data_IF_619435433915
#
_entry.id   IF_619435433915
#
_cell.length_a   1.000
_cell.length_b   1.000
_cell.length_c   1.000
_cell.angle_alpha   90.00
_cell.angle_beta   90.00
_cell.angle_gamma   90.00
#
_symmetry.space_group_name_H-M   'P 1'
#
loop_
_entity.id
_entity.type
_entity.pdbx_description
1 polymer ?
#
# COMPACT_ATOMS: atom_id res chain seq x y z
N UNK A 1 0.04 -16.12 -38.63
CA UNK A 1 0.47 -16.48 -37.34
C UNK A 1 1.50 -15.98 -36.67
N UNK A 2 0.26 -14.78 -35.74
CA UNK A 2 0.68 -14.41 -34.49
C UNK A 2 -0.42 -13.92 -33.63
N UNK A 3 -0.82 -14.85 -32.42
CA UNK A 3 -2.17 -14.49 -31.76
C UNK A 3 -0.93 -13.32 -30.61
N UNK A 4 -2.26 -13.02 -30.00
CA UNK A 4 -2.04 -11.95 -28.60
C UNK A 4 -1.51 -10.77 -28.61
N UNK A 5 -2.17 -10.00 -28.07
CA UNK A 5 -3.29 -10.05 -27.08
C UNK A 5 -4.18 -8.89 -26.45
N UNK A 6 -5.06 -9.30 -26.76
CA UNK A 6 -6.12 -8.24 -26.20
C UNK A 6 -5.89 -7.52 -25.18
N UNK A 7 -5.78 -6.67 -25.50
CA UNK A 7 -5.67 -5.83 -24.13
C UNK A 7 -6.42 -5.13 -23.17
N UNK A 8 -8.15 -5.95 -23.86
CA UNK A 8 -9.45 -5.68 -23.17
C UNK A 8 -9.34 -6.48 -21.77
N UNK A 9 -8.11 -6.16 -20.87
CA UNK A 9 -8.41 -6.86 -19.70
C UNK A 9 -8.36 -5.92 -18.65
N UNK A 10 -9.32 -5.63 -18.12
CA UNK A 10 -9.79 -5.20 -16.77
C UNK A 10 -9.54 -5.71 -15.92
N UNK A 11 -8.42 -6.67 -15.57
CA UNK A 11 -8.08 -7.51 -14.24
C UNK A 11 -8.53 -7.04 -13.44
N UNK A 12 -9.12 -8.72 -12.65
CA UNK A 12 -9.51 -7.80 -11.35
C UNK A 12 -8.67 -6.83 -10.24
N UNK A 13 -8.85 -5.94 -10.00
CA UNK A 13 -7.92 -4.68 -9.51
C UNK A 13 -8.16 -5.40 -8.26
N UNK A 14 -7.34 -6.04 -7.25
CA UNK A 14 -7.26 -6.73 -6.43
C UNK A 14 -6.96 -6.03 -5.34
N UNK A 15 -8.08 -5.56 -4.95
CA UNK A 15 -8.13 -4.53 -3.71
C UNK A 15 -8.13 -5.43 -2.57
N UNK A 16 -6.24 -4.60 -1.87
CA UNK A 16 -6.05 -5.17 -0.90
C UNK A 16 -5.90 -4.33 0.61
N UNK A 17 -6.76 -4.98 1.81
CA UNK A 17 -6.81 -4.21 2.93
C UNK A 17 -5.36 -4.92 3.88
N UNK A 18 -4.84 -3.04 3.87
CA UNK A 18 -3.63 -3.16 4.73
C UNK A 18 -4.58 -3.15 5.95
N UNK A 19 -3.93 -4.05 7.13
CA UNK A 19 -4.32 -3.56 8.57
C UNK A 19 -3.02 -3.53 9.43
N UNK A 20 -2.40 -3.96 9.11
CA UNK A 20 -0.60 -3.26 9.83
C UNK A 20 0.57 -2.34 8.92
N UNK A 21 1.11 -2.03 9.22
CA UNK A 21 2.57 -1.66 8.45
C UNK A 21 3.97 -2.20 9.45
N UNK A 22 4.63 -1.94 8.70
CA UNK A 22 5.73 -2.01 9.16
C UNK A 22 6.58 -0.80 9.18
N UNK A 23 6.99 -0.29 10.77
CA UNK A 23 7.93 0.80 10.84
C UNK A 23 9.39 0.67 10.51
N UNK A 24 10.00 1.28 10.12
CA UNK A 24 11.59 1.51 10.14
C UNK A 24 11.81 2.24 11.44
N UNK A 25 13.16 1.95 12.09
CA UNK A 25 14.05 3.38 12.98
C UNK A 25 14.36 4.19 12.30
N UNK A 26 14.09 4.32 11.05
CA UNK A 26 14.90 5.35 10.74
C UNK A 26 14.23 7.13 10.55
N UNK A 27 14.92 7.99 11.35
CA UNK A 27 14.76 9.28 11.52
C UNK A 27 13.67 10.20 10.73
N UNK A 28 13.75 9.84 9.33
CA UNK A 28 13.00 10.93 8.46
C UNK A 28 11.59 10.30 8.22
N UNK A 29 10.78 11.41 8.25
CA UNK A 29 9.19 10.70 8.47
C UNK A 29 8.79 10.30 7.23
N UNK A 30 9.64 10.31 5.41
CA UNK A 30 9.33 9.87 4.34
C UNK A 30 9.27 8.74 4.23
N UNK A 31 10.96 8.01 5.07
CA UNK A 31 11.17 6.73 5.10
C UNK A 31 10.66 5.90 6.16
N UNK A 32 9.55 6.27 7.42
CA UNK A 32 8.95 5.70 8.19
C UNK A 32 8.37 4.44 7.84
N UNK A 33 8.10 4.18 6.74
CA UNK A 33 7.24 2.77 6.60
C UNK A 33 8.38 1.81 5.48
N UNK A 34 8.83 0.67 6.14
CA UNK A 34 9.62 -0.33 5.32
C UNK A 34 8.63 -0.75 4.61
N UNK A 35 7.33 -1.11 4.86
CA UNK A 35 6.32 -2.66 4.41
C UNK A 35 5.43 -2.34 5.02
N UNK A 36 3.72 -2.72 4.19
CA UNK A 36 2.72 -2.72 4.24
C UNK A 36 1.90 -4.12 5.17
N UNK A 37 1.69 -4.57 5.45
CA UNK A 37 1.15 -5.79 5.90
C UNK A 37 -0.69 -5.91 5.92
N UNK A 38 -1.10 -6.74 5.92
CA UNK A 38 -2.72 -6.93 6.50
C UNK A 38 -3.08 -8.48 6.50
N UNK A 39 -4.53 -8.66 6.58
CA UNK A 39 -4.98 -9.81 6.14
C UNK A 39 -5.75 -9.79 5.15
N UNK A 40 -6.13 -10.43 3.97
CA UNK A 40 -6.24 -10.38 2.58
C UNK A 40 -7.74 -10.99 2.56
N UNK A 41 -8.53 -10.80 2.01
CA UNK A 41 -10.04 -11.21 2.16
C UNK A 41 -10.19 -12.89 1.88
N UNK A 42 -9.32 -13.49 1.83
CA UNK A 42 -8.84 -14.99 1.87
C UNK A 42 -8.40 -15.33 3.57
N UNK A 43 -8.05 -14.63 4.65
CA UNK A 43 -7.88 -14.87 5.61
C UNK A 43 -6.15 -15.36 5.66
N UNK A 44 -5.96 -14.97 4.60
CA UNK A 44 -4.01 -14.90 4.85
C UNK A 44 -3.48 -13.73 4.85
N UNK A 45 -3.03 -13.67 6.19
CA UNK A 45 -1.42 -12.58 6.35
C UNK A 45 -0.76 -12.50 5.08
N UNK A 46 -0.54 -10.93 4.47
CA UNK A 46 -0.02 -11.05 3.55
C UNK A 46 1.26 -9.39 3.89
N UNK A 47 2.48 -9.68 3.77
CA UNK A 47 3.77 -8.52 4.01
C UNK A 47 3.86 -8.42 2.41
N UNK A 48 4.00 -6.86 1.95
CA UNK A 48 4.56 -6.63 1.08
C UNK A 48 5.67 -4.94 1.35
N UNK A 49 7.23 -4.88 0.76
CA UNK A 49 7.70 -4.09 0.82
C UNK A 49 7.22 -2.64 0.44
N UNK A 50 7.46 -1.61 0.79
CA UNK A 50 7.09 0.06 0.24
C UNK A 50 7.13 -0.16 -1.25
N UNK A 51 8.25 -0.22 -1.64
CA UNK A 51 8.67 -0.52 -3.31
C UNK A 51 7.92 -1.53 -3.83
N UNK A 52 7.63 -2.78 -3.73
CA UNK A 52 6.25 -3.48 -4.03
C UNK A 52 5.16 -2.92 -4.05
N UNK A 53 4.71 -2.37 -3.24
CA UNK A 53 3.50 -1.98 -2.96
C UNK A 53 2.78 -0.94 -3.98
N UNK A 54 4.41 0.02 -3.83
CA UNK A 54 4.53 1.27 -5.10
C UNK A 54 4.35 0.63 -6.37
N UNK A 55 5.57 -0.36 -7.07
CA UNK A 55 5.35 -1.02 -8.22
C UNK A 55 4.00 -1.29 -8.40
N UNK A 56 3.26 -2.05 -7.65
CA UNK A 56 2.01 -2.61 -7.88
C UNK A 56 0.85 -1.67 -7.75
N UNK A 57 1.01 -0.56 -7.41
CA UNK A 57 -0.35 0.76 -7.73
C UNK A 57 0.45 1.35 -8.99
N UNK A 58 1.33 1.62 -9.33
CA UNK A 58 1.90 2.30 -10.90
C UNK A 58 1.70 1.27 -11.45
N UNK A 59 1.84 0.05 -11.91
CA UNK A 59 1.61 -0.61 -12.90
C UNK A 59 -0.15 -1.10 -12.77
N UNK A 60 -0.80 -0.53 -12.04
CA UNK A 60 -2.15 -0.54 -11.77
C UNK A 60 -3.04 -2.26 -11.32
N UNK A 61 -1.84 -2.54 -11.15
CA UNK A 61 -2.03 -4.30 -10.42
C UNK A 61 -3.04 -4.73 -9.76
N UNK A 62 -2.66 -3.60 -8.40
CA UNK A 62 -3.33 -3.86 -7.07
C UNK A 62 -3.78 -2.34 -6.57
N UNK A 63 -4.90 -2.37 -5.83
CA UNK A 63 -4.61 -1.48 -5.38
C UNK A 63 -5.19 -1.34 -3.58
N UNK A 64 -4.07 -0.59 -2.90
CA UNK A 64 -4.15 -0.73 -1.53
C UNK A 64 -5.16 0.28 -0.69
N UNK A 65 -6.20 -0.46 0.14
CA UNK A 65 -6.43 0.64 0.97
C UNK A 65 -6.07 -0.17 2.56
N UNK A 66 -6.73 1.08 3.65
CA UNK A 66 -6.45 0.64 5.12
C UNK A 66 -8.08 1.24 5.38
N UNK A 67 -8.41 0.55 6.79
CA UNK A 67 -9.83 0.77 7.32
C UNK A 67 -9.31 1.29 9.06
N UNK A 68 -9.72 2.77 8.84
CA UNK A 68 -9.22 3.78 10.12
C UNK A 68 -10.52 3.18 11.56
N UNK A 69 -10.11 4.01 12.59
CA UNK A 69 -10.62 3.79 13.34
C UNK A 69 -11.74 4.28 13.15
N UNK A 70 -13.07 3.70 13.06
CA UNK A 70 -14.92 4.28 13.07
C UNK A 70 -15.40 3.60 11.57
N UNK A 71 -14.20 2.36 10.53
CA UNK A 71 -14.65 2.04 9.99
C UNK A 71 -14.48 3.20 8.48
N UNK A 72 -14.06 4.03 8.42
CA UNK A 72 -13.47 4.77 7.50
C UNK A 72 -12.55 4.19 6.32
N UNK A 73 -12.90 3.81 5.22
CA UNK A 73 -12.02 2.72 3.81
C UNK A 73 -11.41 4.15 3.33
N UNK A 74 -9.75 4.03 3.27
CA UNK A 74 -8.92 5.20 2.95
C UNK A 74 -8.13 4.41 2.20
N UNK A 75 -8.07 4.50 0.91
CA UNK A 75 -7.47 4.32 -0.45
C UNK A 75 -6.30 4.73 -0.30
N UNK A 76 -4.46 3.50 -0.33
CA UNK A 76 -3.08 4.38 -0.61
C UNK A 76 -3.13 4.80 -1.71
N UNK A 77 -2.53 6.29 -1.90
CA UNK A 77 -2.28 6.57 -3.10
C UNK A 77 -0.22 6.70 -3.66
N UNK A 78 0.63 6.38 -4.20
CA UNK A 78 1.84 7.01 -4.19
C UNK A 78 2.10 8.76 -4.12
N UNK A 79 3.04 8.73 -3.51
CA UNK A 79 3.10 10.39 -3.35
C UNK A 79 5.00 10.33 -3.40
N UNK A 80 5.18 11.38 -4.24
CA UNK A 80 6.70 11.72 -5.32
C UNK A 80 7.00 12.73 -3.64
N UNK A 81 8.48 12.43 -3.18
CA UNK A 81 8.89 13.28 -1.86
C UNK A 81 10.00 13.89 -2.95
N UNK A 82 10.88 14.28 -1.66
CA UNK A 82 12.55 14.15 -2.08
C UNK A 82 13.48 13.35 -3.47
N UNK A 83 13.29 13.36 -4.66
CA UNK A 83 13.60 11.98 -5.03
C UNK A 83 13.30 10.91 -4.58
N UNK A 84 12.33 10.33 -4.11
CA UNK A 84 12.00 9.23 -4.26
C UNK A 84 10.39 9.10 -3.82
N UNK A 85 9.77 8.23 -4.13
CA UNK A 85 8.35 7.39 -4.79
C UNK A 85 8.02 7.04 -2.89
N UNK A 86 7.31 7.11 -2.40
CA UNK A 86 6.78 6.69 -1.21
C UNK A 86 5.09 6.57 -1.19
N UNK A 87 4.75 5.74 -0.14
CA UNK A 87 3.64 5.54 0.22
C UNK A 87 2.65 6.57 0.80
N UNK A 88 1.68 6.63 0.81
CA UNK A 88 0.93 7.65 1.35
C UNK A 88 -0.89 7.68 1.12
N UNK A 89 -1.75 7.78 2.29
CA UNK A 89 -3.11 7.84 1.92
C UNK A 89 -3.83 8.77 1.08
N UNK A 90 -5.03 8.88 0.29
CA UNK A 90 -5.47 9.14 0.00
C UNK A 90 -6.16 10.73 0.53
N UNK A 91 -6.18 10.66 1.57
CA UNK A 91 -6.06 11.52 2.91
C UNK A 91 -4.92 12.53 3.25
N UNK A 92 -4.06 11.50 3.30
CA UNK A 92 -3.07 12.58 3.41
C UNK A 92 -2.26 13.51 2.24
N UNK A 93 -2.14 14.56 2.63
CA UNK A 93 -1.52 15.60 1.79
C UNK A 93 0.20 15.44 1.88
N UNK A 94 0.67 16.00 2.98
CA UNK A 94 2.36 15.92 2.67
C UNK A 94 2.81 14.28 3.53
N UNK A 95 2.58 14.56 4.69
CA UNK A 95 3.07 12.96 5.29
C UNK A 95 2.01 12.34 5.99
N UNK A 96 2.42 10.59 5.86
CA UNK A 96 1.77 9.47 5.90
C UNK A 96 1.22 9.17 7.45
N UNK A 97 0.42 10.44 7.36
CA UNK A 97 -0.39 9.93 9.14
C UNK A 97 -1.22 8.90 9.60
N UNK A 98 -2.51 8.59 8.37
CA UNK A 98 -3.32 7.86 7.78
C UNK A 98 -2.50 6.62 8.44
N UNK A 99 -1.41 6.19 8.07
CA UNK A 99 -0.77 4.53 7.75
C UNK A 99 0.50 5.26 9.04
N UNK A 100 0.76 6.11 9.81
CA UNK A 100 0.94 6.27 11.16
C UNK A 100 0.53 5.96 12.48
N UNK A 101 -0.58 5.91 12.21
CA UNK A 101 -2.02 5.58 13.11
C UNK A 101 -2.54 4.34 13.29
N UNK A 102 -1.52 3.19 12.35
CA UNK A 102 -1.66 1.94 12.62
C UNK A 102 -0.23 0.87 13.17
N UNK A 103 -1.21 -0.05 13.85
CA UNK A 103 -0.46 -0.72 14.40
C UNK A 103 1.02 -1.38 13.90
N UNK A 104 2.02 -1.55 14.31
CA UNK A 104 3.17 -2.53 13.84
C UNK A 104 2.78 -3.87 13.28
N UNK A 105 3.28 -4.34 12.27
CA UNK A 105 2.90 -5.51 12.07
C UNK A 105 3.90 -6.48 12.42
N UNK A 106 3.41 -7.40 13.22
CA UNK A 106 4.24 -8.04 14.68
C UNK A 106 5.09 -9.04 13.33
N UNK A 107 6.83 -9.43 13.33
CA UNK A 107 7.02 -10.00 13.30
C UNK A 107 7.34 -11.26 13.78
N UNK A 108 6.52 -12.51 13.39
CA UNK A 108 6.28 -13.75 13.69
C UNK A 108 6.98 -14.30 12.40
#
# INVERSE_FOLDING_TARGET
>A
MTVKADFSSAEPRLSIRVACIVRSDRTAPHYRIRAIGGTGRDGRSWRLSEEAAIAAIENERASFYIEGAGGQRVGLTVGIGVGKLYLKTKIDMDSPEGLLGLPECEER
#
